data_IF_279223425889
#
_entry.id   IF_279223425889
#
_cell.length_a   1.000
_cell.length_b   1.000
_cell.length_c   1.000
_cell.angle_alpha   90.00
_cell.angle_beta   90.00
_cell.angle_gamma   90.00
#
_symmetry.space_group_name_H-M   'P 1'
#
loop_
_entity.id
_entity.type
_entity.pdbx_description
1 polymer ?
#
# COMPACT_ATOMS: atom_id res chain seq x y z
N UNK A 1 -5.93 -26.22 -22.14
CA UNK A 1 -4.92 -25.40 -21.99
C UNK A 1 -3.69 -25.64 -21.36
N UNK A 2 -2.68 -26.41 -21.76
CA UNK A 2 -2.34 -27.96 -21.17
C UNK A 2 -1.45 -27.42 -19.68
N UNK A 3 -1.01 -26.03 -19.64
CA UNK A 3 -0.60 -25.92 -18.08
C UNK A 3 -1.39 -26.01 -17.18
N UNK A 4 -2.69 -25.83 -17.07
CA UNK A 4 -3.72 -26.06 -16.16
C UNK A 4 -3.73 -27.48 -15.68
N UNK A 5 -4.08 -28.69 -16.84
CA UNK A 5 -4.25 -30.03 -16.54
C UNK A 5 -2.74 -30.46 -16.02
N UNK A 6 -1.48 -29.83 -16.32
CA UNK A 6 -0.29 -30.62 -16.20
C UNK A 6 -0.30 -29.94 -14.54
N UNK A 7 -0.65 -28.56 -13.97
CA UNK A 7 -0.69 -27.63 -12.77
C UNK A 7 -1.54 -29.04 -11.98
N UNK A 8 -2.59 -29.60 -12.27
CA UNK A 8 -4.03 -29.97 -11.96
C UNK A 8 -3.70 -31.63 -11.91
N UNK A 9 -2.44 -32.22 -12.32
CA UNK A 9 -2.08 -33.66 -12.84
C UNK A 9 -0.93 -33.36 -11.72
N UNK A 10 -0.13 -32.37 -11.38
CA UNK A 10 0.88 -32.12 -10.45
C UNK A 10 0.11 -32.27 -8.96
N UNK A 11 -0.86 -31.45 -8.62
CA UNK A 11 -1.15 -30.92 -7.49
C UNK A 11 -1.05 -29.71 -7.54
N UNK A 12 -1.99 -28.74 -7.67
CA UNK A 12 -2.20 -27.17 -7.40
C UNK A 12 -1.95 -26.65 -6.19
N UNK A 13 -1.43 -26.15 -5.90
CA UNK A 13 -1.82 -25.24 -4.82
C UNK A 13 -1.89 -23.49 -5.25
N UNK A 14 -3.32 -23.37 -5.27
CA UNK A 14 -3.67 -22.15 -5.57
C UNK A 14 -3.01 -21.44 -6.61
N UNK A 15 -3.61 -21.86 -8.02
CA UNK A 15 -3.11 -21.46 -9.07
C UNK A 15 -4.75 -20.00 -9.41
N UNK A 16 -4.27 -18.51 -9.62
CA UNK A 16 -5.06 -17.80 -9.88
C UNK A 16 -5.50 -17.47 -11.94
N UNK A 17 -6.47 -17.57 -12.39
CA UNK A 17 -6.78 -17.40 -13.42
C UNK A 17 -7.64 -16.71 -14.07
N UNK A 18 -7.85 -15.78 -14.99
CA UNK A 18 -9.18 -15.26 -15.89
C UNK A 18 -9.79 -16.00 -16.78
N UNK A 19 -11.41 -16.40 -16.19
CA UNK A 19 -12.20 -17.06 -17.02
C UNK A 19 -13.18 -16.07 -17.30
N UNK A 20 -13.92 -16.93 -18.63
CA UNK A 20 -15.08 -16.58 -19.08
C UNK A 20 -16.28 -16.88 -18.96
N UNK A 21 -17.53 -16.13 -18.26
CA UNK A 21 -18.73 -16.67 -17.72
C UNK A 21 -19.61 -17.33 -19.69
N UNK A 22 -20.52 -17.77 -19.50
CA UNK A 22 -21.04 -17.99 -20.54
C UNK A 22 -21.67 -16.00 -21.45
N UNK A 23 -22.65 -15.20 -20.83
CA UNK A 23 -22.54 -14.22 -21.16
C UNK A 23 -21.40 -13.31 -21.24
N UNK A 24 -20.17 -13.97 -21.32
CA UNK A 24 -19.32 -12.85 -22.21
C UNK A 24 -17.98 -12.22 -20.47
N UNK A 25 -18.79 -12.16 -19.63
CA UNK A 25 -18.20 -11.50 -18.42
C UNK A 25 -17.26 -12.56 -17.65
N UNK A 26 -15.98 -11.25 -17.57
CA UNK A 26 -14.87 -12.33 -17.23
C UNK A 26 -14.82 -11.95 -15.80
N UNK A 27 -14.03 -13.29 -15.14
CA UNK A 27 -14.18 -13.56 -13.86
C UNK A 27 -12.70 -13.85 -13.42
N UNK A 28 -12.01 -13.78 -12.29
CA UNK A 28 -10.90 -14.43 -11.48
C UNK A 28 -11.27 -15.42 -10.75
N UNK A 29 -10.22 -16.84 -10.78
CA UNK A 29 -10.94 -17.84 -10.38
C UNK A 29 -9.39 -18.53 -9.59
N UNK A 30 -9.23 -18.38 -8.56
CA UNK A 30 -8.51 -19.03 -7.63
C UNK A 30 -8.92 -20.70 -7.92
N UNK A 31 -7.86 -21.19 -8.10
CA UNK A 31 -8.09 -22.56 -8.55
C UNK A 31 -7.05 -23.47 -7.46
N UNK A 32 -7.17 -24.32 -6.67
CA UNK A 32 -6.72 -25.94 -5.79
C UNK A 32 -7.30 -27.13 -6.11
N UNK A 33 -6.22 -27.76 -6.80
CA UNK A 33 -6.54 -28.90 -6.77
C UNK A 33 -5.67 -29.94 -6.06
N UNK A 34 -6.15 -31.08 -5.55
CA UNK A 34 -5.38 -32.24 -5.17
C UNK A 34 -5.82 -33.84 -5.84
N UNK A 35 -5.33 -34.02 -5.53
CA UNK A 35 -5.13 -35.81 -6.43
C UNK A 35 -5.76 -36.74 -5.09
N UNK A 36 -6.85 -37.48 -4.99
CA UNK A 36 -7.11 -38.57 -4.30
C UNK A 36 -6.96 -39.84 -4.79
N UNK A 37 -5.89 -40.50 -3.86
CA UNK A 37 -5.31 -42.10 -4.40
C UNK A 37 -6.58 -42.83 -3.24
N UNK A 38 -6.38 -44.08 -3.94
CA UNK A 38 -6.41 -45.18 -3.40
C UNK A 38 -5.89 -46.23 -3.60
N UNK A 39 -5.10 -46.72 -2.32
CA UNK A 39 -4.48 -48.06 -2.24
C UNK A 39 -3.14 -47.84 -2.99
N UNK A 40 -2.79 -46.18 -2.97
CA UNK A 40 -1.83 -46.04 -4.11
C UNK A 40 -1.62 -45.57 -5.10
N UNK A 41 -2.86 -45.89 -5.61
CA UNK A 41 -3.06 -45.73 -7.39
C UNK A 41 -4.54 -44.17 -7.42
N UNK A 42 -3.87 -43.41 -8.35
CA UNK A 42 -4.56 -42.52 -8.41
C UNK A 42 -6.55 -43.38 -9.00
N UNK A 43 -7.30 -41.53 -8.51
CA UNK A 43 -8.43 -42.15 -8.75
C UNK A 43 -9.26 -41.07 -9.22
N UNK A 44 -9.18 -39.67 -8.38
CA UNK A 44 -9.65 -38.36 -9.08
C UNK A 44 -9.14 -37.33 -8.26
N UNK A 45 -9.46 -36.07 -9.30
CA UNK A 45 -8.69 -34.97 -8.62
C UNK A 45 -9.70 -34.18 -7.71
N UNK A 46 -9.95 -33.98 -6.45
CA UNK A 46 -10.54 -32.55 -5.67
C UNK A 46 -10.23 -31.64 -6.34
N UNK A 47 -10.49 -30.78 -6.88
CA UNK A 47 -10.52 -29.66 -7.21
C UNK A 47 -12.09 -28.28 -6.68
N UNK A 48 -11.43 -27.46 -6.49
CA UNK A 48 -12.32 -26.06 -5.66
C UNK A 48 -11.75 -24.63 -6.24
N UNK A 49 -13.11 -24.00 -7.03
CA UNK A 49 -12.60 -23.14 -7.71
C UNK A 49 -13.59 -21.48 -6.98
N UNK A 50 -12.19 -21.24 -6.62
CA UNK A 50 -12.91 -20.12 -5.43
C UNK A 50 -13.06 -18.42 -7.00
N UNK A 51 -14.11 -17.71 -6.95
CA UNK A 51 -14.22 -16.85 -7.83
C UNK A 51 -13.72 -15.54 -6.49
N UNK A 52 -12.52 -15.04 -6.77
CA UNK A 52 -11.73 -14.01 -6.22
C UNK A 52 -11.80 -12.72 -7.27
N UNK A 53 -12.85 -12.25 -8.10
CA UNK A 53 -13.15 -11.19 -9.06
C UNK A 53 -13.23 -9.77 -8.06
N UNK A 54 -14.00 -10.00 -7.14
CA UNK A 54 -14.01 -8.88 -5.64
C UNK A 54 -12.77 -8.44 -5.15
N UNK A 55 -11.90 -9.80 -4.42
CA UNK A 55 -10.32 -9.48 -4.08
C UNK A 55 -9.87 -8.64 -5.10
N UNK A 56 -10.01 -9.48 -6.47
CA UNK A 56 -8.49 -9.07 -7.47
C UNK A 56 -9.41 -6.62 -7.70
N UNK A 57 -10.36 -6.41 -7.86
CA UNK A 57 -10.94 -5.67 -7.76
C UNK A 57 -10.80 -4.23 -7.11
N UNK A 58 -10.45 -5.16 -5.25
CA UNK A 58 -10.33 -4.29 -4.42
C UNK A 58 -8.78 -3.92 -4.50
N UNK A 59 -7.77 -5.01 -4.75
CA UNK A 59 -6.22 -5.19 -4.82
C UNK A 59 -6.03 -3.77 -5.91
N UNK A 60 -6.53 -4.01 -6.79
CA UNK A 60 -6.69 -3.04 -8.01
C UNK A 60 -6.92 -1.30 -7.69
N UNK A 61 -7.92 -1.24 -7.18
CA UNK A 61 -8.70 -0.09 -6.88
C UNK A 61 -7.74 0.57 -5.74
N UNK A 62 -7.09 0.01 -4.67
CA UNK A 62 -5.97 0.41 -3.64
C UNK A 62 -4.66 0.29 -4.49
N UNK A 63 -3.66 -0.19 -5.46
CA UNK A 63 -3.24 0.23 -5.95
C UNK A 63 -3.56 1.54 -6.99
N UNK A 64 -4.57 1.83 -7.83
CA UNK A 64 -4.87 3.23 -8.10
C UNK A 64 -4.87 4.53 -7.33
N UNK A 65 -5.61 3.64 -5.96
CA UNK A 65 -5.82 5.05 -4.94
C UNK A 65 -4.53 4.90 -4.34
N UNK A 66 -3.06 4.67 -4.42
CA UNK A 66 -1.82 4.66 -3.85
C UNK A 66 -1.21 5.45 -4.45
N UNK A 67 -1.49 4.89 -6.02
CA UNK A 67 -0.95 6.00 -7.02
C UNK A 67 -1.67 6.92 -7.30
N UNK A 68 -2.46 7.25 -7.45
CA UNK A 68 -3.01 8.62 -7.49
C UNK A 68 -2.68 9.83 -6.42
N UNK A 69 -2.36 8.91 -5.11
CA UNK A 69 -2.02 9.63 -3.68
C UNK A 69 -0.56 9.89 -4.03
N UNK A 70 0.43 8.92 -4.72
CA UNK A 70 1.59 9.44 -4.44
C UNK A 70 1.70 10.32 -5.80
N UNK A 71 1.64 10.47 -6.61
CA UNK A 71 1.71 11.81 -7.88
C UNK A 71 1.13 12.76 -7.29
N UNK A 72 -0.12 12.91 -6.80
CA UNK A 72 -0.67 14.08 -5.73
C UNK A 72 0.48 14.20 -5.35
N UNK A 73 1.03 13.91 -4.27
CA UNK A 73 1.90 13.99 -3.15
C UNK A 73 3.49 14.85 -4.05
N UNK A 74 3.81 14.12 -4.98
CA UNK A 74 4.69 14.35 -5.96
C UNK A 74 4.56 15.29 -6.58
N UNK A 75 3.30 16.10 -7.26
CA UNK A 75 2.74 17.27 -8.00
C UNK A 75 2.80 18.52 -6.75
N UNK A 76 2.94 18.23 -5.71
CA UNK A 76 3.08 19.68 -4.70
C UNK A 76 4.34 19.82 -4.71
N UNK A 77 4.24 21.24 -5.31
CA UNK A 77 5.86 22.22 -5.41
C UNK A 77 6.68 22.89 -3.70
N UNK A 78 5.57 22.30 -2.54
CA UNK A 78 5.99 22.71 -1.86
C UNK A 78 6.62 21.50 -0.52
N UNK A 79 7.83 21.89 0.40
CA UNK A 79 8.22 20.89 0.62
C UNK A 79 7.33 20.31 2.13
N UNK A 80 6.43 19.20 2.18
CA UNK A 80 5.74 18.75 3.52
C UNK A 80 6.31 17.45 3.84
N UNK A 81 5.79 17.59 4.91
CA UNK A 81 6.35 16.32 5.85
C UNK A 81 5.67 15.90 7.33
N UNK A 82 5.64 14.80 7.53
CA UNK A 82 4.63 14.36 8.29
C UNK A 82 5.11 14.17 9.31
N UNK A 83 4.92 14.54 10.81
CA UNK A 83 5.76 14.35 12.29
C UNK A 83 4.82 13.35 13.32
N UNK A 84 5.82 12.78 14.27
CA UNK A 84 4.94 12.45 15.42
C UNK A 84 5.11 13.25 16.63
N UNK A 85 4.30 13.11 17.56
CA UNK A 85 4.41 13.64 19.14
C UNK A 85 5.06 14.60 19.69
N UNK A 86 6.39 13.89 19.50
CA UNK A 86 7.55 14.24 19.67
C UNK A 86 8.45 15.01 18.82
N UNK A 87 8.03 15.14 17.55
CA UNK A 87 8.49 16.42 16.49
C UNK A 87 9.61 15.48 15.50
N UNK A 88 9.44 14.13 15.88
CA UNK A 88 10.33 13.25 14.63
C UNK A 88 9.74 13.49 13.38
N UNK A 89 10.56 13.53 12.30
CA UNK A 89 10.00 13.54 10.90
C UNK A 89 9.84 11.69 10.79
N UNK A 90 8.36 11.79 10.15
CA UNK A 90 8.34 9.99 9.88
C UNK A 90 7.93 10.29 8.73
N UNK A 91 7.69 11.29 7.96
CA UNK A 91 7.57 11.01 6.50
C UNK A 91 7.75 12.27 5.83
N UNK A 92 8.23 12.27 4.54
CA UNK A 92 8.84 14.09 3.76
C UNK A 92 8.77 13.52 2.64
N UNK A 93 7.93 14.36 1.47
CA UNK A 93 7.89 14.16 0.17
C UNK A 93 9.30 14.54 -0.46
N UNK A 94 9.11 14.55 -1.92
CA UNK A 94 10.53 14.26 -2.87
C UNK A 94 11.00 15.56 -2.55
N UNK A 95 10.27 16.89 -2.34
CA UNK A 95 11.10 18.42 -2.45
C UNK A 95 11.13 18.44 -1.45
N UNK A 96 11.04 17.83 0.34
CA UNK A 96 11.43 18.14 1.41
C UNK A 96 12.82 17.49 1.51
N UNK A 97 12.77 16.30 0.74
CA UNK A 97 14.17 15.84 1.04
C UNK A 97 15.30 16.31 0.07
N UNK A 98 14.71 16.48 -0.74
CA UNK A 98 15.69 17.14 -2.15
C UNK A 98 16.04 19.20 -1.19
N UNK A 99 15.41 19.73 -0.47
CA UNK A 99 15.80 20.92 -0.23
C UNK A 99 16.68 20.81 1.25
N UNK A 100 15.86 19.63 2.46
CA UNK A 100 16.43 19.57 3.80
C UNK A 100 17.47 18.16 3.91
N UNK A 101 17.67 17.01 2.65
CA UNK A 101 18.32 16.02 2.82
C UNK A 101 18.13 15.23 3.03
N UNK A 102 18.23 13.96 2.34
CA UNK A 102 17.37 12.41 2.40
C UNK A 102 17.27 11.67 3.24
N UNK A 103 18.55 12.52 4.26
CA UNK A 103 18.23 11.75 5.76
C UNK A 103 17.66 12.42 6.73
N UNK A 104 16.75 13.10 6.84
CA UNK A 104 15.17 13.61 7.58
C UNK A 104 14.86 12.47 8.61
N UNK A 105 14.21 11.45 7.99
CA UNK A 105 13.64 11.00 8.66
C UNK A 105 14.13 10.19 9.86
N UNK A 106 13.49 10.56 10.94
CA UNK A 106 13.63 10.42 12.27
C UNK A 106 14.72 11.41 12.97
N UNK A 107 14.61 12.60 12.25
CA UNK A 107 15.44 13.72 12.82
C UNK A 107 14.11 14.48 13.42
N UNK A 108 14.73 15.31 14.64
CA UNK A 108 13.57 16.55 15.02
C UNK A 108 13.42 17.37 13.94
N UNK A 109 12.28 18.13 13.49
CA UNK A 109 11.84 18.75 12.49
C UNK A 109 12.55 20.51 12.84
N UNK A 110 12.97 20.65 13.87
CA UNK A 110 13.17 21.72 14.51
C UNK A 110 14.69 22.14 14.18
N UNK A 111 15.24 21.29 14.10
CA UNK A 111 16.74 20.50 13.98
C UNK A 111 16.55 21.01 12.70
N UNK A 112 15.93 20.37 11.75
CA UNK A 112 16.16 19.94 10.05
C UNK A 112 15.48 21.51 9.33
N UNK A 113 14.66 21.46 9.90
CA UNK A 113 13.67 22.90 8.92
C UNK A 113 14.37 24.39 9.81
N UNK A 114 14.54 24.19 10.82
CA UNK A 114 14.73 25.73 11.43
C UNK A 114 16.53 25.90 12.12
N UNK A 115 17.18 25.09 11.82
CA UNK A 115 18.31 24.54 12.63
C UNK A 115 18.72 25.35 14.18
N UNK A 116 17.52 24.26 15.15
CA UNK A 116 17.22 24.79 16.17
C UNK A 116 17.55 23.80 16.94
N UNK A 117 18.08 23.84 18.17
CA UNK A 117 18.21 22.41 19.46
C UNK A 117 16.77 22.50 20.38
N UNK A 118 15.81 23.21 19.77
CA UNK A 118 14.13 23.75 20.87
C UNK A 118 13.17 23.40 19.82
N UNK A 119 11.63 23.17 20.45
CA UNK A 119 10.63 23.19 19.52
C UNK A 119 10.21 24.93 19.30
N UNK A 120 9.65 24.80 18.08
CA UNK A 120 9.95 26.70 17.76
C UNK A 120 9.14 27.17 18.84
N UNK A 121 9.95 28.69 19.35
CA UNK A 121 10.14 29.60 20.25
C UNK A 121 10.01 31.19 19.31
N UNK A 122 9.09 32.11 19.61
CA UNK A 122 8.19 32.38 20.47
C UNK A 122 6.88 31.92 19.93
N UNK A 123 6.27 31.59 20.64
CA UNK A 123 4.78 31.02 20.26
C UNK A 123 3.74 31.04 19.20
N UNK A 124 3.56 30.20 18.74
CA UNK A 124 3.56 28.79 18.72
C UNK A 124 3.93 27.99 17.80
N UNK A 125 4.91 26.99 17.56
CA UNK A 125 5.12 26.09 16.96
C UNK A 125 3.96 25.14 16.64
N UNK A 126 2.98 25.60 15.25
CA UNK A 126 1.90 25.40 15.15
C UNK A 126 1.47 23.60 14.89
N UNK A 127 3.12 22.89 14.94
CA UNK A 127 2.35 21.61 14.99
C UNK A 127 2.38 20.81 16.54
N UNK A 128 3.07 21.98 17.36
CA UNK A 128 2.29 21.24 18.56
C UNK A 128 1.24 21.87 19.03
N UNK A 129 0.84 22.78 18.82
CA UNK A 129 -0.65 23.32 19.35
C UNK A 129 -1.22 22.53 18.24
N UNK A 130 -1.25 21.82 16.99
CA UNK A 130 -2.45 20.80 16.56
C UNK A 130 -2.45 19.92 17.14
N UNK A 131 -0.98 19.06 17.90
CA UNK A 131 -1.06 18.10 18.50
C UNK A 131 -1.86 18.34 19.77
N UNK A 132 -2.00 19.45 20.83
CA UNK A 132 -2.36 19.57 21.52
C UNK A 132 -3.97 19.89 21.36
N UNK A 133 -4.12 20.80 20.59
CA UNK A 133 -5.97 21.00 20.46
C UNK A 133 -6.81 20.05 19.53
N UNK A 134 -6.14 19.03 18.61
CA UNK A 134 -6.11 18.39 17.26
C UNK A 134 -6.84 18.99 16.11
N UNK A 135 -6.92 20.50 15.84
CA UNK A 135 -6.91 21.37 14.90
C UNK A 135 -6.26 21.70 13.99
N UNK A 136 -6.10 22.05 13.00
CA UNK A 136 -5.47 22.44 11.75
C UNK A 136 -5.49 23.73 11.69
N UNK A 137 -3.76 24.39 12.13
CA UNK A 137 -3.38 25.53 11.87
C UNK A 137 -2.34 26.02 11.09
N UNK A 138 -2.38 27.25 10.80
CA UNK A 138 -1.91 27.49 9.58
C UNK A 138 -0.83 29.43 10.15
N UNK A 139 0.56 29.58 9.42
CA UNK A 139 0.64 30.95 9.47
C UNK A 139 0.00 31.59 8.34
N UNK A 140 -0.12 32.75 7.84
CA UNK A 140 -0.81 33.67 7.16
C UNK A 140 0.94 34.22 6.40
N UNK A 141 1.03 33.63 5.25
CA UNK A 141 2.57 33.71 4.54
C UNK A 141 2.30 35.48 3.58
#
# INVERSE_FOLDING_TARGET
>A
GDDLEEAMRKGAKKLEKLFQKKNGERFWVEITSVPITKNGAFKYYLASWVDITDRKQAEEALLESEGKLNAMLQSIGDHMSMMDKDLNIIWANKIAKEVFGNDIIGKKCYETYHQRKEPCEPYPCLTLKAFRDGKVHKHDT
#
